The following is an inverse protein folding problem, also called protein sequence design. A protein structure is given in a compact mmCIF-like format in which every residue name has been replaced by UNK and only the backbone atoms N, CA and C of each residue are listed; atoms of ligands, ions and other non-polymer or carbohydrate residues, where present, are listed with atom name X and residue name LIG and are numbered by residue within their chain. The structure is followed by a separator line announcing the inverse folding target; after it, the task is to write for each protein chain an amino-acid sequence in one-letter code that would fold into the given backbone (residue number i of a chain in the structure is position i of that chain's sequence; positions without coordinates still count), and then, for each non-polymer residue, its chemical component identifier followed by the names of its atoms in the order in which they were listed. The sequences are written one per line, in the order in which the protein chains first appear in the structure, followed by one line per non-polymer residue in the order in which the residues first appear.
data_IF_179328197610
#
_entry.id   IF_179328197610
#
_cell.length_a   1.000
_cell.length_b   1.000
_cell.length_c   1.000
_cell.angle_alpha   90.00
_cell.angle_beta   90.00
_cell.angle_gamma   90.00
#
_symmetry.space_group_name_H-M   'P 1'
#
loop_
_entity.id
_entity.type
_entity.pdbx_description
1 polymer ?
2 non-polymer ?
3 non-polymer ?
4 water ?
#
# COMPACT_ATOMS: atom_id res chain seq x y z
N UNK A 5 16.14 6.62 -15.95
CA UNK A 5 17.23 6.75 -14.99
C UNK A 5 16.75 6.37 -13.58
N UNK A 6 17.56 5.60 -12.85
CA UNK A 6 17.10 5.11 -11.54
C UNK A 6 16.62 6.22 -10.62
N UNK A 7 17.31 7.36 -10.62
CA UNK A 7 16.96 8.41 -9.69
C UNK A 7 15.62 9.05 -9.99
N UNK A 8 15.02 8.78 -11.14
CA UNK A 8 13.93 9.64 -11.55
C UNK A 8 12.56 9.03 -11.29
N UNK A 9 12.49 7.79 -10.82
CA UNK A 9 11.21 7.21 -10.46
C UNK A 9 10.66 7.88 -9.22
N UNK A 10 9.34 7.74 -9.05
CA UNK A 10 8.70 8.24 -7.84
C UNK A 10 9.32 7.60 -6.61
N UNK A 11 9.50 6.29 -6.66
CA UNK A 11 10.19 5.55 -5.60
C UNK A 11 11.51 6.20 -5.22
N UNK A 12 12.40 6.43 -6.20
CA UNK A 12 13.68 7.03 -5.87
C UNK A 12 13.52 8.44 -5.32
N UNK A 13 12.62 9.22 -5.92
CA UNK A 13 12.46 10.62 -5.52
C UNK A 13 11.89 10.75 -4.12
N UNK A 14 11.09 9.79 -3.69
CA UNK A 14 10.54 9.89 -2.35
C UNK A 14 11.51 9.37 -1.29
N UNK A 15 12.69 8.90 -1.68
CA UNK A 15 13.66 8.41 -0.72
C UNK A 15 13.91 6.92 -0.80
N UNK A 16 13.30 6.23 -1.75
CA UNK A 16 13.68 4.86 -2.01
C UNK A 16 13.29 3.91 -0.89
N UNK A 17 14.15 2.91 -0.68
CA UNK A 17 13.80 1.77 0.17
C UNK A 17 13.53 2.21 1.62
N UNK A 18 14.40 3.04 2.19
CA UNK A 18 14.19 3.46 3.58
C UNK A 18 12.82 4.11 3.76
N UNK A 19 12.43 4.96 2.81
CA UNK A 19 11.15 5.68 2.89
C UNK A 19 9.97 4.72 2.77
N UNK A 20 10.02 3.81 1.78
CA UNK A 20 8.89 2.90 1.60
C UNK A 20 8.77 1.94 2.78
N UNK A 21 9.90 1.40 3.25
CA UNK A 21 9.82 0.49 4.38
C UNK A 21 9.26 1.18 5.62
N UNK A 22 9.70 2.41 5.91
CA UNK A 22 9.14 3.14 7.04
C UNK A 22 7.66 3.40 6.84
N UNK A 23 7.26 3.82 5.64
CA UNK A 23 5.85 4.12 5.42
C UNK A 23 5.00 2.87 5.63
N UNK A 24 5.44 1.73 5.11
CA UNK A 24 4.67 0.50 5.29
C UNK A 24 4.61 0.11 6.77
N UNK A 25 5.71 0.31 7.51
CA UNK A 25 5.69 -0.03 8.92
C UNK A 25 4.66 0.81 9.68
N UNK A 26 4.65 2.13 9.44
CA UNK A 26 3.71 3.03 10.12
C UNK A 26 2.28 2.72 9.70
N UNK A 27 2.08 2.56 8.39
CA UNK A 27 0.80 2.20 7.80
C UNK A 27 0.17 1.00 8.50
N UNK A 28 0.96 -0.07 8.74
CA UNK A 28 0.36 -1.22 9.39
C UNK A 28 0.22 -1.04 10.90
N UNK A 29 1.04 -0.20 11.55
CA UNK A 29 0.75 0.10 12.96
C UNK A 29 -0.58 0.83 13.10
N UNK A 30 -0.90 1.75 12.18
CA UNK A 30 -2.21 2.41 12.19
C UNK A 30 -3.32 1.42 11.86
N UNK A 31 -3.08 0.53 10.90
CA UNK A 31 -4.18 -0.34 10.49
C UNK A 31 -4.56 -1.30 11.61
N UNK A 32 -3.57 -1.84 12.33
CA UNK A 32 -3.92 -2.81 13.35
C UNK A 32 -4.51 -2.13 14.57
N UNK A 33 -4.37 -0.81 14.69
CA UNK A 33 -5.00 -0.04 15.75
C UNK A 33 -6.39 0.45 15.36
N UNK A 34 -6.79 0.26 14.11
CA UNK A 34 -8.04 0.81 13.59
C UNK A 34 -9.12 -0.25 13.73
N UNK A 35 -10.12 -0.05 14.60
CA UNK A 35 -11.10 -1.12 14.82
C UNK A 35 -11.86 -1.52 13.57
N UNK A 36 -11.90 -0.68 12.54
CA UNK A 36 -12.62 -1.02 11.32
C UNK A 36 -11.82 -1.90 10.40
N UNK A 37 -10.50 -1.95 10.57
CA UNK A 37 -9.64 -2.69 9.67
C UNK A 37 -8.89 -3.81 10.35
N UNK A 38 -8.54 -3.65 11.63
CA UNK A 38 -7.77 -4.66 12.36
C UNK A 38 -8.33 -6.07 12.22
N UNK A 39 -9.64 -6.31 12.23
CA UNK A 39 -10.12 -7.70 12.17
C UNK A 39 -9.69 -8.44 10.91
N UNK A 40 -9.47 -7.72 9.80
CA UNK A 40 -9.00 -8.38 8.58
C UNK A 40 -7.58 -8.91 8.74
N UNK A 41 -6.78 -8.32 9.63
CA UNK A 41 -5.38 -8.69 9.74
C UNK A 41 -5.07 -9.43 11.02
N UNK A 42 -6.09 -9.77 11.81
CA UNK A 42 -5.86 -10.28 13.17
C UNK A 42 -5.16 -11.63 13.18
N UNK A 43 -5.29 -12.43 12.13
CA UNK A 43 -4.56 -13.70 12.08
C UNK A 43 -3.54 -13.71 10.95
N UNK A 44 -3.16 -12.55 10.41
CA UNK A 44 -2.18 -12.45 9.32
C UNK A 44 -0.78 -12.31 9.91
N UNK A 45 0.19 -13.00 9.31
CA UNK A 45 1.59 -12.81 9.71
C UNK A 45 2.00 -11.42 9.24
N UNK A 46 2.07 -10.47 10.16
CA UNK A 46 2.27 -9.10 9.74
C UNK A 46 3.72 -8.82 9.35
N UNK A 47 4.67 -9.67 9.75
CA UNK A 47 6.03 -9.52 9.26
C UNK A 47 6.08 -9.84 7.77
N UNK A 48 5.46 -10.95 7.38
CA UNK A 48 5.42 -11.31 5.98
C UNK A 48 4.58 -10.32 5.18
N UNK A 49 3.48 -9.84 5.78
CA UNK A 49 2.60 -8.91 5.06
C UNK A 49 3.30 -7.59 4.80
N UNK A 50 4.08 -7.09 5.77
CA UNK A 50 4.87 -5.89 5.52
C UNK A 50 5.81 -6.09 4.35
N UNK A 51 6.51 -7.22 4.32
CA UNK A 51 7.42 -7.46 3.20
C UNK A 51 6.67 -7.48 1.87
N UNK A 52 5.48 -8.09 1.84
CA UNK A 52 4.73 -8.13 0.60
C UNK A 52 4.30 -6.74 0.18
N UNK A 53 3.88 -5.92 1.15
CA UNK A 53 3.42 -4.58 0.79
C UNK A 53 4.58 -3.71 0.32
N UNK A 54 5.75 -3.83 0.96
CA UNK A 54 6.91 -3.11 0.47
C UNK A 54 7.18 -3.49 -0.98
N UNK A 55 7.13 -4.80 -1.29
CA UNK A 55 7.44 -5.24 -2.65
C UNK A 55 6.45 -4.67 -3.65
N UNK A 56 5.17 -4.65 -3.29
CA UNK A 56 4.16 -4.14 -4.20
C UNK A 56 4.33 -2.65 -4.40
N UNK A 57 4.46 -1.89 -3.31
CA UNK A 57 4.59 -0.45 -3.42
C UNK A 57 5.85 -0.07 -4.19
N UNK A 58 6.94 -0.79 -3.93
CA UNK A 58 8.19 -0.54 -4.65
C UNK A 58 7.97 -0.68 -6.16
N UNK A 59 7.27 -1.74 -6.56
CA UNK A 59 6.95 -1.96 -7.97
C UNK A 59 6.10 -0.83 -8.55
N UNK A 60 4.96 -0.51 -7.92
CA UNK A 60 4.08 0.46 -8.58
C UNK A 60 4.62 1.88 -8.50
N UNK A 61 5.52 2.17 -7.56
CA UNK A 61 6.19 3.47 -7.55
C UNK A 61 7.40 3.50 -8.48
N UNK A 62 7.63 2.43 -9.26
CA UNK A 62 8.68 2.43 -10.26
C UNK A 62 10.06 2.01 -9.78
N UNK A 63 10.16 1.38 -8.63
CA UNK A 63 11.43 1.00 -8.03
C UNK A 63 11.90 -0.40 -8.31
N UNK A 64 11.11 -1.20 -9.01
CA UNK A 64 11.58 -2.51 -9.39
C UNK A 64 11.02 -2.83 -10.76
N UNK A 65 11.61 -3.83 -11.40
CA UNK A 65 11.32 -4.09 -12.79
C UNK A 65 9.98 -4.73 -13.05
N UNK A 66 9.66 -5.79 -12.32
CA UNK A 66 8.45 -6.55 -12.62
C UNK A 66 7.98 -7.25 -11.36
N UNK A 67 6.72 -7.03 -11.02
CA UNK A 67 6.18 -7.52 -9.76
C UNK A 67 6.17 -9.04 -9.74
N UNK A 68 6.66 -9.62 -8.64
CA UNK A 68 6.72 -11.07 -8.49
C UNK A 68 5.74 -11.61 -7.47
N UNK A 69 4.89 -10.76 -6.90
CA UNK A 69 3.88 -11.22 -5.99
C UNK A 69 2.64 -11.71 -6.72
N UNK A 70 1.65 -12.09 -5.93
CA UNK A 70 0.39 -12.57 -6.46
C UNK A 70 -0.46 -11.41 -6.98
N UNK A 71 -1.16 -11.65 -8.09
CA UNK A 71 -2.14 -10.72 -8.64
C UNK A 71 -3.00 -10.09 -7.54
N UNK A 72 -3.21 -8.76 -7.61
CA UNK A 72 -3.95 -8.06 -6.55
C UNK A 72 -5.41 -8.52 -6.47
N UNK A 73 -6.07 -8.67 -7.62
CA UNK A 73 -7.43 -9.16 -7.61
C UNK A 73 -7.54 -10.52 -6.96
N UNK A 74 -6.66 -11.44 -7.35
CA UNK A 74 -6.73 -12.78 -6.81
C UNK A 74 -6.48 -12.77 -5.31
N UNK A 75 -5.54 -11.93 -4.87
CA UNK A 75 -5.16 -11.88 -3.47
C UNK A 75 -6.28 -11.38 -2.57
N UNK A 76 -7.18 -10.54 -3.09
CA UNK A 76 -8.26 -10.00 -2.26
C UNK A 76 -9.63 -10.59 -2.58
N UNK A 77 -9.73 -11.43 -3.61
CA UNK A 77 -11.04 -11.96 -4.00
C UNK A 77 -11.74 -12.65 -2.84
N UNK A 78 -11.01 -13.48 -2.08
CA UNK A 78 -11.67 -14.18 -0.99
C UNK A 78 -12.14 -13.21 0.08
N UNK A 79 -11.40 -12.11 0.27
CA UNK A 79 -11.78 -11.15 1.29
C UNK A 79 -13.07 -10.45 0.91
N UNK A 80 -13.22 -10.13 -0.37
CA UNK A 80 -14.41 -9.44 -0.86
C UNK A 80 -15.60 -10.39 -0.88
N UNK A 81 -15.38 -11.64 -1.32
CA UNK A 81 -16.50 -12.57 -1.48
C UNK A 81 -16.99 -13.14 -0.16
N UNK A 82 -16.09 -13.35 0.81
CA UNK A 82 -16.46 -14.03 2.04
C UNK A 82 -16.31 -13.21 3.31
N UNK A 83 -15.51 -12.14 3.32
CA UNK A 83 -15.29 -11.39 4.55
C UNK A 83 -15.83 -9.97 4.51
N UNK A 84 -16.61 -9.61 3.50
CA UNK A 84 -17.19 -8.28 3.52
C UNK A 84 -16.23 -7.15 3.25
N UNK A 85 -15.07 -7.42 2.63
CA UNK A 85 -14.18 -6.33 2.26
C UNK A 85 -14.84 -5.47 1.19
N UNK A 86 -14.78 -4.14 1.35
CA UNK A 86 -15.55 -3.30 0.45
C UNK A 86 -14.81 -2.01 0.12
N UNK A 87 -15.44 -1.21 -0.73
CA UNK A 87 -14.81 0.02 -1.20
C UNK A 87 -14.57 1.00 -0.08
N UNK A 88 -15.41 0.99 0.95
CA UNK A 88 -15.16 1.89 2.07
C UNK A 88 -13.88 1.51 2.79
N UNK A 89 -13.63 0.20 2.96
CA UNK A 89 -12.35 -0.21 3.55
C UNK A 89 -11.20 0.28 2.70
N UNK A 90 -11.32 0.18 1.38
CA UNK A 90 -10.28 0.70 0.51
C UNK A 90 -10.02 2.17 0.81
N UNK A 91 -11.07 2.97 0.99
CA UNK A 91 -10.86 4.39 1.29
C UNK A 91 -10.17 4.57 2.63
N UNK A 92 -10.53 3.76 3.63
CA UNK A 92 -9.88 3.88 4.92
C UNK A 92 -8.40 3.54 4.81
N UNK A 93 -8.08 2.50 4.02
CA UNK A 93 -6.69 2.08 3.87
C UNK A 93 -5.89 3.14 3.15
N UNK A 94 -6.47 3.71 2.09
CA UNK A 94 -5.80 4.77 1.35
C UNK A 94 -5.53 5.98 2.23
N UNK A 95 -6.50 6.33 3.09
CA UNK A 95 -6.33 7.48 3.96
C UNK A 95 -5.25 7.24 5.00
N UNK A 96 -5.12 6.00 5.50
CA UNK A 96 -4.00 5.71 6.37
C UNK A 96 -2.68 5.91 5.66
N UNK A 97 -2.59 5.52 4.39
CA UNK A 97 -1.33 5.70 3.69
C UNK A 97 -1.07 7.17 3.42
N UNK A 98 -2.10 7.91 3.05
CA UNK A 98 -1.90 9.33 2.79
C UNK A 98 -1.42 10.03 4.05
N UNK A 99 -2.08 9.77 5.18
CA UNK A 99 -1.67 10.37 6.46
C UNK A 99 -0.27 9.95 6.85
N UNK A 100 0.10 8.68 6.58
CA UNK A 100 1.45 8.22 6.86
C UNK A 100 2.48 9.00 6.05
N UNK A 101 2.22 9.14 4.74
CA UNK A 101 3.18 9.84 3.90
C UNK A 101 3.31 11.29 4.32
N UNK A 102 2.19 11.89 4.75
CA UNK A 102 2.21 13.26 5.23
C UNK A 102 3.06 13.39 6.48
N UNK A 103 2.87 12.48 7.43
CA UNK A 103 3.62 12.54 8.68
C UNK A 103 5.10 12.36 8.44
N UNK A 104 5.47 11.54 7.46
CA UNK A 104 6.86 11.29 7.17
C UNK A 104 7.49 12.39 6.33
N UNK A 105 6.74 13.41 5.97
CA UNK A 105 7.32 14.56 5.32
C UNK A 105 7.46 14.43 3.82
N UNK A 106 6.73 13.52 3.19
CA UNK A 106 6.81 13.37 1.74
C UNK A 106 6.29 14.64 1.09
N UNK A 107 7.02 15.16 0.10
CA UNK A 107 6.59 16.38 -0.57
C UNK A 107 5.20 16.22 -1.17
N UNK A 108 4.41 17.30 -1.12
CA UNK A 108 3.01 17.22 -1.53
C UNK A 108 2.85 16.66 -2.94
N UNK A 109 3.69 17.08 -3.88
CA UNK A 109 3.56 16.58 -5.25
C UNK A 109 3.82 15.08 -5.32
N UNK A 110 4.81 14.59 -4.56
CA UNK A 110 5.11 13.17 -4.58
C UNK A 110 4.02 12.38 -3.87
N UNK A 111 3.51 12.92 -2.76
CA UNK A 111 2.39 12.26 -2.10
C UNK A 111 1.19 12.12 -3.04
N UNK A 112 0.88 13.18 -3.82
CA UNK A 112 -0.26 13.11 -4.73
C UNK A 112 -0.04 12.04 -5.78
N UNK A 113 1.18 11.97 -6.32
CA UNK A 113 1.48 10.95 -7.31
C UNK A 113 1.30 9.55 -6.72
N UNK A 114 1.89 9.33 -5.54
CA UNK A 114 1.79 8.03 -4.90
C UNK A 114 0.34 7.66 -4.66
N UNK A 115 -0.45 8.62 -4.19
CA UNK A 115 -1.81 8.28 -3.84
C UNK A 115 -2.66 8.07 -5.08
N UNK A 116 -2.32 8.73 -6.20
CA UNK A 116 -3.04 8.44 -7.43
C UNK A 116 -2.72 7.04 -7.94
N UNK A 117 -1.47 6.62 -7.77
CA UNK A 117 -1.09 5.25 -8.12
C UNK A 117 -1.84 4.25 -7.25
N UNK A 118 -1.92 4.51 -5.94
CA UNK A 118 -2.75 3.65 -5.10
C UNK A 118 -4.20 3.66 -5.57
N UNK A 119 -4.71 4.83 -5.97
CA UNK A 119 -6.09 4.85 -6.46
C UNK A 119 -6.25 3.95 -7.68
N UNK A 120 -5.21 3.86 -8.51
CA UNK A 120 -5.31 3.03 -9.71
C UNK A 120 -5.41 1.56 -9.37
N UNK A 121 -5.03 1.16 -8.15
CA UNK A 121 -5.16 -0.23 -7.72
C UNK A 121 -6.59 -0.63 -7.41
N UNK A 122 -7.50 0.33 -7.29
CA UNK A 122 -8.86 -0.03 -6.91
C UNK A 122 -9.51 -0.99 -7.90
N UNK A 123 -9.54 -0.72 -9.22
CA UNK A 123 -10.19 -1.69 -10.12
C UNK A 123 -9.49 -3.03 -10.13
N UNK A 124 -8.17 -3.03 -9.99
CA UNK A 124 -7.43 -4.29 -9.91
C UNK A 124 -7.88 -5.09 -8.71
N UNK A 125 -7.98 -4.43 -7.56
CA UNK A 125 -8.31 -5.15 -6.33
C UNK A 125 -9.73 -5.71 -6.38
N UNK A 126 -10.69 -4.92 -6.86
CA UNK A 126 -12.10 -5.34 -6.82
C UNK A 126 -12.55 -6.01 -8.10
N UNK A 127 -11.63 -6.28 -9.02
CA UNK A 127 -12.00 -6.93 -10.26
C UNK A 127 -13.06 -6.18 -11.04
N UNK A 128 -13.05 -4.86 -10.97
CA UNK A 128 -14.00 -4.04 -11.70
C UNK A 128 -13.59 -3.89 -13.17
X LIG B 1 -2.95 -8.80 1.01
X LIG B 1 -2.06 -4.65 -1.43
X LIG B 1 -6.37 -2.86 0.15
X LIG B 1 -6.69 -6.65 3.32
X LIG B 1 -2.39 -7.83 0.20
X LIG B 1 -1.13 -7.97 -0.48
X LIG B 1 -0.89 -6.84 -1.14
X LIG B 1 -1.96 -5.92 -0.90
X LIG B 1 0.33 -6.47 -2.02
X LIG B 1 -0.28 -9.27 -0.43
X LIG B 1 -0.81 -10.20 -1.53
X LIG B 1 0.10 -11.39 -1.68
X LIG B 1 1.06 -11.28 -2.47
X LIG B 1 -0.13 -12.41 -0.98
X LIG B 1 -3.14 -3.83 -1.17
X LIG B 1 -3.26 -2.48 -1.65
X LIG B 1 -4.42 -1.97 -1.23
X LIG B 1 -5.12 -2.98 -0.45
X LIG B 1 -2.19 -1.78 -2.51
X LIG B 1 -4.87 -0.54 -1.57
X LIG B 1 -5.72 0.14 -0.81
X LIG B 1 -6.79 -3.75 1.14
X LIG B 1 -8.01 -3.62 1.92
X LIG B 1 -8.09 -4.67 2.77
X LIG B 1 -6.91 -5.49 2.59
X LIG B 1 -9.02 -2.47 1.71
X LIG B 1 -9.16 -5.01 3.83
X LIG B 1 -9.59 -4.04 4.62
X LIG B 1 -5.65 -7.50 2.95
X LIG B 1 -5.37 -8.72 3.65
X LIG B 1 -4.34 -9.34 3.04
X LIG B 1 -3.95 -8.54 1.91
X LIG B 1 -6.13 -9.19 4.92
X LIG B 1 -3.71 -10.67 3.47
X LIG B 1 -4.61 -11.83 3.02
X LIG B 1 -4.01 -13.14 3.47
X LIG B 1 -4.74 -13.95 4.09
X LIG B 1 -2.80 -13.37 3.21
X LIG B 1 -2.86 -6.56 -0.09
X LIG B 1 -4.30 -4.11 -0.42
X LIG B 1 -6.16 -4.93 1.55
X LIG B 1 -4.76 -7.41 1.89
X LIG B 1 -4.50 -5.78 0.72
X LIG C 1 -3.54 -4.78 2.21
X LIG C 1 -2.79 -4.43 3.00
#
# INVERSE_FOLDING_TARGET
AADTAPADSLYSRMGGEAAVEKAVDVFYERIVADPQLAPFFANVDMKKQRRKQVAFMTYVFGGSGAYEGRDLGASHRRLIREQGMNHHHFDLVAAHLDSTLQELGVAQELKAEAMAIVASARPLIFGTGEAGAAN
HEM CHA CHB CHC CHD C1A C2A C3A C4A CMA CAA CBA CGA O1A O2A C1B C2B C3B C4B CMB CAB CBB C1C C2C C3C C4C CMC CAC CBC C1D C2D C3D C4D CMD CAD CBD CGD O1D O2D NA NB NC ND FE
CYN C N
#
